data_IF_698645229637
#
_entry.id   IF_698645229637
#
_cell.length_a   1.000
_cell.length_b   1.000
_cell.length_c   1.000
_cell.angle_alpha   90.00
_cell.angle_beta   90.00
_cell.angle_gamma   90.00
#
_symmetry.space_group_name_H-M   'P 1'
#
loop_
_entity.id
_entity.type
_entity.pdbx_description
1 polymer ?
#
# COMPACT_ATOMS: atom_id res chain seq x y z
N UNK A 1 -22.09 -10.49 21.46
CA UNK A 1 -21.11 -9.39 20.79
C UNK A 1 -21.30 -9.58 19.45
N UNK A 2 -21.95 -8.49 18.81
CA UNK A 2 -21.88 -8.45 17.51
C UNK A 2 -20.00 -7.93 17.15
N UNK A 3 -19.69 -8.98 16.68
CA UNK A 3 -18.08 -8.69 15.95
C UNK A 3 -18.38 -6.85 14.93
N UNK A 4 -17.86 -5.85 15.28
CA UNK A 4 -17.48 -4.98 14.42
C UNK A 4 -16.91 -5.78 13.44
N UNK A 5 -17.69 -5.38 12.33
CA UNK A 5 -17.18 -5.83 10.48
C UNK A 5 -15.71 -4.61 10.26
N UNK A 6 -16.36 -3.66 10.60
CA UNK A 6 -15.56 -2.42 10.05
C UNK A 6 -13.89 -2.20 11.33
N UNK A 7 -13.90 -2.72 11.62
CA UNK A 7 -12.79 -2.95 12.95
C UNK A 7 -12.16 -4.48 12.25
N UNK A 8 -12.88 -5.40 11.77
CA UNK A 8 -12.43 -6.92 11.45
C UNK A 8 -11.72 -6.29 9.66
N UNK A 9 -12.85 -5.88 9.20
CA UNK A 9 -12.48 -5.14 7.35
C UNK A 9 -10.98 -3.90 7.65
N UNK A 10 -10.82 -3.59 8.26
CA UNK A 10 -9.43 -2.30 8.53
C UNK A 10 -8.24 -3.58 8.49
N UNK A 11 -8.64 -3.95 9.80
CA UNK A 11 -7.30 -5.26 10.08
C UNK A 11 -6.77 -6.19 9.16
N UNK A 12 -7.94 -6.00 7.86
CA UNK A 12 -7.48 -6.88 6.94
C UNK A 12 -6.82 -6.22 6.21
N UNK A 13 -7.44 -4.64 5.98
CA UNK A 13 -7.20 -4.31 4.93
C UNK A 13 -5.43 -4.01 5.14
N UNK A 14 -5.04 -3.54 6.27
CA UNK A 14 -3.77 -3.47 7.26
C UNK A 14 -2.77 -4.65 6.99
N UNK A 15 -3.44 -6.12 7.15
CA UNK A 15 -2.56 -7.31 6.80
C UNK A 15 -1.99 -7.08 5.13
N UNK A 16 -3.08 -6.66 4.63
CA UNK A 16 -2.88 -6.85 2.93
C UNK A 16 -1.84 -6.32 2.89
N UNK A 17 -2.04 -4.81 2.80
CA UNK A 17 -0.78 -4.23 2.80
C UNK A 17 0.40 -4.10 3.24
N UNK A 18 0.48 -5.08 4.18
CA UNK A 18 1.90 -5.60 4.61
C UNK A 18 2.60 -6.60 3.51
N UNK A 19 1.70 -7.19 3.39
CA UNK A 19 1.42 -8.32 1.76
C UNK A 19 2.04 -7.46 0.59
N UNK A 20 1.44 -6.33 0.39
CA UNK A 20 2.08 -5.84 -0.55
C UNK A 20 3.17 -5.04 -0.40
N UNK A 21 3.24 -4.59 0.72
CA UNK A 21 5.09 -4.16 0.94
C UNK A 21 5.81 -5.41 1.16
N UNK A 22 5.44 -6.41 2.01
CA UNK A 22 6.60 -7.98 1.60
C UNK A 22 6.72 -8.66 0.56
N UNK A 23 5.30 -9.19 -0.30
CA UNK A 23 5.42 -9.19 -1.43
C UNK A 23 5.88 -10.55 -1.31
N UNK A 24 4.51 -11.22 -0.51
CA UNK A 24 4.17 -12.75 -0.48
C UNK A 24 2.96 -12.98 -1.61
N UNK A 25 3.09 -12.89 -2.92
CA UNK A 25 2.32 -13.46 -3.95
C UNK A 25 0.80 -13.59 -3.96
N UNK A 26 0.21 -13.34 -2.82
CA UNK A 26 -1.06 -13.68 -2.81
C UNK A 26 -2.52 -12.85 -3.64
N UNK A 27 -3.32 -13.26 -4.37
CA UNK A 27 -3.76 -12.72 -5.68
C UNK A 27 -4.62 -11.74 -4.94
N UNK A 28 -4.94 -10.25 -6.02
CA UNK A 28 -5.71 -9.78 -5.57
C UNK A 28 -7.67 -9.81 -5.30
N UNK A 29 -7.51 -10.92 -6.72
CA UNK A 29 -9.24 -11.30 -6.44
C UNK A 29 -9.04 -12.29 -5.59
N UNK A 30 -8.41 -13.17 -4.50
CA UNK A 30 -8.93 -13.86 -3.53
C UNK A 30 -9.17 -12.93 -2.11
N UNK A 31 -8.74 -11.86 -2.50
CA UNK A 31 -8.56 -10.35 -1.21
C UNK A 31 -10.23 -9.82 -1.52
N UNK A 32 -10.58 -9.62 -2.62
CA UNK A 32 -11.73 -8.80 -3.01
C UNK A 32 -12.55 -8.87 -1.62
N UNK A 33 -13.32 -10.56 -1.54
CA UNK A 33 -14.49 -10.45 -0.46
C UNK A 33 -13.94 -9.97 0.92
N UNK A 34 -12.46 -10.39 1.14
CA UNK A 34 -12.07 -9.97 2.69
C UNK A 34 -12.32 -8.67 2.51
N UNK A 35 -11.57 -7.68 1.35
CA UNK A 35 -11.18 -6.22 1.90
C UNK A 35 -12.45 -5.70 1.89
N UNK A 36 -13.93 -6.05 1.31
CA UNK A 36 -15.43 -5.69 1.14
C UNK A 36 -16.05 -6.03 2.57
N UNK A 37 -15.72 -6.73 3.57
CA UNK A 37 -16.28 -7.31 4.53
C UNK A 37 -17.49 -6.22 5.35
N UNK A 38 -17.11 -4.75 5.35
CA UNK A 38 -18.17 -3.82 6.01
C UNK A 38 -19.00 -3.57 4.89
N UNK A 39 -19.09 -3.45 3.48
CA UNK A 39 -19.78 -3.25 2.55
C UNK A 39 -19.03 -1.81 1.57
N UNK A 40 -18.00 -1.85 2.16
CA UNK A 40 -17.14 -0.33 1.51
C UNK A 40 -16.18 -0.93 0.65
N UNK A 41 -17.15 -1.28 -0.57
CA UNK A 41 -17.03 -1.40 -1.71
C UNK A 41 -15.74 -0.58 -2.45
N UNK A 42 -15.79 0.53 -2.33
CA UNK A 42 -14.77 1.90 -3.22
C UNK A 42 -13.07 2.05 -2.28
N UNK A 43 -13.58 1.12 -1.06
CA UNK A 43 -11.79 1.06 -0.07
C UNK A 43 -11.76 -0.19 -0.33
N UNK A 44 -12.20 -1.19 -0.62
CA UNK A 44 -11.83 -2.37 -1.50
C UNK A 44 -11.22 -2.54 -2.70
N UNK A 45 -12.21 -1.49 -3.74
CA UNK A 45 -11.08 -1.51 -5.27
C UNK A 45 -9.64 -0.21 -5.04
N UNK A 46 -9.73 0.20 -4.27
CA UNK A 46 -8.34 1.05 -3.83
C UNK A 46 -7.52 -0.08 -3.34
N UNK A 47 -7.67 -0.75 -2.93
CA UNK A 47 -6.91 -1.79 -2.15
C UNK A 47 -6.49 -2.60 -3.26
N UNK A 48 -7.56 -3.64 -4.10
CA UNK A 48 -6.98 -3.81 -5.30
C UNK A 48 -6.39 -3.65 -6.23
N UNK A 49 -6.72 -2.00 -6.20
CA UNK A 49 -6.15 -1.46 -7.71
C UNK A 49 -4.59 -1.79 -7.27
N UNK A 50 -4.26 -1.13 -6.13
CA UNK A 50 -2.55 -1.31 -6.02
C UNK A 50 -2.42 -2.64 -5.79
N UNK A 51 -2.71 -3.49 -5.63
CA UNK A 51 -2.13 -5.17 -5.73
C UNK A 51 -2.43 -5.73 -7.34
N UNK A 52 -3.14 -5.41 -7.81
CA UNK A 52 -3.07 -5.38 -9.27
C UNK A 52 -1.93 -4.08 -10.09
N UNK A 53 -1.74 -3.50 -9.65
CA UNK A 53 -0.73 -2.49 -10.04
C UNK A 53 0.82 -3.12 -9.99
N UNK A 54 0.93 -3.52 -8.78
CA UNK A 54 2.14 -4.49 -8.24
C UNK A 54 2.33 -5.84 -9.19
N UNK A 55 1.52 -6.00 -9.73
CA UNK A 55 1.22 -7.31 -10.19
C UNK A 55 1.61 -7.25 -11.50
N UNK A 56 1.04 -6.13 -12.32
CA UNK A 56 1.39 -5.67 -13.68
C UNK A 56 2.70 -4.90 -14.35
N UNK A 57 3.20 -4.22 -13.32
CA UNK A 57 4.39 -3.54 -13.14
C UNK A 57 5.19 -3.92 -12.10
N UNK A 58 6.03 -2.96 -11.74
CA UNK A 58 7.26 -2.86 -11.39
C UNK A 58 6.83 -3.00 -10.07
N UNK A 59 6.82 -4.32 -9.13
CA UNK A 59 6.74 -4.03 -7.76
C UNK A 59 7.56 -3.10 -6.88
N UNK A 60 8.33 -2.92 -7.11
CA UNK A 60 9.63 -2.01 -6.14
C UNK A 60 8.91 -0.59 -6.24
N UNK A 61 8.68 -0.57 -7.57
CA UNK A 61 8.25 0.95 -7.44
C UNK A 61 6.60 0.93 -6.94
N UNK A 62 6.01 0.31 -7.03
CA UNK A 62 4.59 0.59 -5.86
C UNK A 62 4.66 0.09 -4.81
N UNK A 63 6.05 -0.63 -4.54
CA UNK A 63 6.18 -0.50 -2.87
C UNK A 63 7.10 0.89 -2.43
N UNK A 64 7.45 1.26 -3.45
CA UNK A 64 8.04 3.08 -3.18
C UNK A 64 7.10 3.93 -2.78
N UNK A 65 6.11 4.08 -3.57
CA UNK A 65 5.30 4.33 -3.28
C UNK A 65 4.65 4.09 -1.71
N UNK A 66 4.43 3.31 -1.71
CA UNK A 66 3.28 2.60 -0.36
C UNK A 66 4.64 3.10 0.69
N UNK A 67 5.52 3.21 0.52
CA UNK A 67 6.98 3.52 1.73
C UNK A 67 6.66 4.78 2.04
N UNK A 68 6.84 5.84 1.23
CA UNK A 68 6.31 7.20 1.40
C UNK A 68 4.36 7.42 1.86
N UNK A 69 3.49 6.68 1.32
CA UNK A 69 2.65 6.74 1.91
C UNK A 69 2.66 6.81 3.56
N UNK A 70 2.72 5.34 3.91
CA UNK A 70 2.74 5.17 5.34
C UNK A 70 3.72 5.63 6.20
N UNK A 71 4.53 6.18 5.64
CA UNK A 71 5.79 7.28 6.32
C UNK A 71 5.15 8.50 7.10
N UNK A 72 4.24 8.81 6.24
CA UNK A 72 3.92 10.62 6.05
C UNK A 72 2.24 10.23 6.60
N UNK A 73 1.53 9.43 6.07
CA UNK A 73 -0.13 9.56 5.86
C UNK A 73 -0.88 8.88 7.05
N UNK A 74 0.10 7.55 7.35
CA UNK A 74 -0.74 6.05 8.21
C UNK A 74 -0.50 6.80 9.42
N UNK A 75 -1.83 6.63 10.41
CA UNK A 75 -2.13 7.54 11.92
C UNK A 75 -0.93 6.25 12.44
N UNK A 76 0.16 6.53 12.66
CA UNK A 76 1.12 6.40 14.45
C UNK A 76 0.34 7.73 15.34
N UNK A 77 -0.15 6.68 16.33
CA UNK A 77 -0.59 7.07 17.46
C UNK A 77 0.92 8.18 18.05
N UNK A 78 2.14 8.00 17.76
CA UNK A 78 2.64 8.82 18.38
C UNK A 78 4.09 9.03 16.93
N UNK A 79 4.08 10.25 16.52
CA UNK A 79 5.36 10.74 15.67
C UNK A 79 6.11 9.73 16.73
N UNK A 80 7.69 9.40 15.83
CA UNK A 80 8.74 9.01 16.52
C UNK A 80 10.73 9.73 15.65
N UNK A 81 10.58 11.33 15.87
CA UNK A 81 11.50 11.35 14.84
C UNK A 81 12.50 10.61 15.14
N UNK A 82 12.87 10.32 16.51
CA UNK A 82 14.25 9.38 16.45
C UNK A 82 14.62 8.23 15.45
N UNK A 83 13.11 7.34 15.67
CA UNK A 83 12.97 6.40 14.62
C UNK A 83 13.15 6.61 13.16
N UNK A 84 12.95 7.86 13.32
CA UNK A 84 13.02 8.19 11.31
C UNK A 84 14.01 8.81 11.65
N UNK A 85 15.10 9.60 12.02
CA UNK A 85 16.47 10.02 11.41
C UNK A 85 17.19 8.69 11.48
N UNK A 86 17.33 7.40 12.72
CA UNK A 86 17.56 6.54 12.60
C UNK A 86 17.44 5.73 11.24
N UNK A 87 16.22 5.57 10.81
CA UNK A 87 15.91 4.97 9.66
C UNK A 87 16.41 5.72 8.49
N UNK A 88 16.47 7.16 8.44
CA UNK A 88 17.17 7.97 7.44
C UNK A 88 18.67 7.19 7.33
N UNK A 89 19.05 7.39 8.03
CA UNK A 89 20.85 7.14 8.32
C UNK A 89 20.80 5.60 7.71
N UNK A 90 20.21 4.65 8.22
CA UNK A 90 20.02 3.21 7.92
C UNK A 90 20.08 3.00 5.92
N UNK A 91 19.16 3.98 5.67
CA UNK A 91 18.61 3.97 4.13
C UNK A 91 20.10 4.72 3.53
N UNK A 92 20.60 5.46 4.23
CA UNK A 92 21.97 6.88 3.35
C UNK A 92 23.49 5.72 3.76
N UNK A 93 23.25 4.70 4.58
CA UNK A 93 24.15 3.68 4.22
C UNK A 93 24.14 2.44 4.03
N UNK A 94 22.91 2.31 3.06
CA UNK A 94 22.66 0.79 2.77
C UNK A 94 22.51 -0.12 3.33
N UNK A 95 21.98 -0.02 4.41
CA UNK A 95 21.87 -1.15 5.61
C UNK A 95 20.59 -1.51 5.80
N UNK A 96 19.61 -0.73 5.04
CA UNK A 96 18.24 -1.33 4.83
C UNK A 96 17.78 -1.67 3.20
N UNK A 97 17.08 -2.68 3.38
CA UNK A 97 16.59 -2.91 1.79
C UNK A 97 14.61 -2.84 1.71
N UNK A 98 14.50 -2.31 0.82
CA UNK A 98 13.26 -2.55 0.67
C UNK A 98 11.67 -3.55 1.12
N UNK A 99 12.69 -4.67 0.44
CA UNK A 99 11.80 -6.43 1.17
C UNK A 99 12.14 -5.95 2.68
N UNK A 100 12.84 -5.07 3.18
CA UNK A 100 12.87 -5.50 5.00
C UNK A 100 11.85 -4.40 5.64
N UNK A 101 10.89 -3.21 4.99
CA UNK A 101 10.26 -2.95 5.78
C UNK A 101 8.90 -3.10 5.65
N UNK A 102 8.62 -2.51 6.90
CA UNK A 102 7.31 -2.82 7.25
C UNK A 102 6.80 -2.24 7.69
N UNK A 103 5.20 -1.84 7.75
CA UNK A 103 4.54 -0.54 8.09
C UNK A 103 4.87 -0.41 9.20
N UNK A 104 4.95 -1.31 10.28
CA UNK A 104 5.70 -0.92 11.92
C UNK A 104 6.58 -0.30 12.05
N UNK A 105 8.15 -0.46 10.69
CA UNK A 105 8.92 0.30 11.00
C UNK A 105 9.36 1.95 10.18
N UNK A 106 7.94 1.62 9.21
CA UNK A 106 7.96 3.19 8.55
C UNK A 106 6.83 4.05 9.18
N UNK A 107 5.84 3.80 9.47
CA UNK A 107 5.24 4.58 10.29
C UNK A 107 5.67 5.56 11.11
N UNK A 108 4.95 6.99 11.23
CA UNK A 108 5.56 7.92 12.32
C UNK A 108 7.14 8.52 11.66
N UNK A 109 7.79 7.57 10.69
CA UNK A 109 8.70 7.99 10.25
C UNK A 109 9.14 9.45 9.13
N UNK A 110 8.00 9.81 8.27
CA UNK A 110 8.01 11.13 7.76
C UNK A 110 9.23 10.73 6.30
N UNK A 111 9.39 10.14 5.60
CA UNK A 111 10.52 9.92 4.80
C UNK A 111 10.22 11.02 3.77
N UNK A 112 11.12 11.80 3.26
CA UNK A 112 11.18 12.31 1.83
C UNK A 112 11.25 12.04 0.74
N UNK A 113 11.14 12.00 -0.50
CA UNK A 113 11.16 11.14 -1.72
C UNK A 113 12.88 10.74 -1.57
N UNK A 114 13.56 11.43 -1.17
CA UNK A 114 15.09 11.39 -1.44
C UNK A 114 15.63 10.43 -0.97
N UNK A 115 15.02 9.81 0.44
CA UNK A 115 15.01 8.36 0.73
C UNK A 115 14.50 7.57 0.63
N UNK A 116 13.36 7.72 -0.06
CA UNK A 116 12.55 6.52 -1.07
C UNK A 116 13.47 6.16 -2.45
N UNK A 117 13.86 7.52 -3.00
CA UNK A 117 14.74 7.15 -4.41
C UNK A 117 16.17 6.20 -3.88
N UNK A 118 16.48 6.55 -2.80
CA UNK A 118 17.77 5.63 -2.20
C UNK A 118 17.05 3.83 -2.37
N UNK A 119 16.37 3.91 -1.65
CA UNK A 119 15.79 2.63 -1.38
C UNK A 119 15.14 1.44 -3.01
N UNK A 120 14.43 2.55 -3.66
CA UNK A 120 14.05 1.42 -5.33
C UNK A 120 14.53 2.29 -6.21
N UNK A 121 15.63 3.45 -6.26
CA UNK A 121 15.97 3.61 -7.32
C UNK A 121 15.81 4.92 -7.84
N UNK A 122 16.65 5.41 -9.00
CA UNK A 122 16.45 6.78 -9.86
C UNK A 122 15.47 7.00 -11.16
N UNK A 123 15.39 5.39 -11.11
CA UNK A 123 13.88 4.94 -12.14
C UNK A 123 12.93 5.23 -11.78
N UNK A 124 12.61 5.35 -10.59
CA UNK A 124 10.95 5.53 -9.77
C UNK A 124 10.70 6.45 -9.84
N UNK A 125 9.73 6.62 -10.76
CA UNK A 125 8.38 8.02 -11.01
C UNK A 125 7.15 7.67 -9.85
N UNK A 126 7.03 8.83 -8.81
CA UNK A 126 5.69 8.21 -8.03
C UNK A 126 3.98 8.97 -8.90
N UNK A 127 4.57 9.34 -9.74
CA UNK A 127 3.72 10.02 -10.19
C UNK A 127 2.79 9.12 -11.26
N UNK A 128 3.91 8.39 -11.95
CA UNK A 128 3.95 7.47 -12.84
C UNK A 128 2.96 6.51 -12.57
N UNK A 129 3.41 6.20 -11.33
CA UNK A 129 2.72 4.63 -10.28
C UNK A 129 1.40 4.89 -9.91
N UNK A 130 1.08 6.65 -9.28
CA UNK A 130 -0.48 6.46 -9.22
C UNK A 130 -0.80 6.48 -9.94
N UNK A 131 -0.49 7.16 -11.41
CA UNK A 131 -1.32 7.37 -12.35
C UNK A 131 -2.00 5.80 -12.96
N UNK A 132 -1.10 5.17 -12.87
CA UNK A 132 -1.07 3.38 -13.31
C UNK A 132 -2.40 2.94 -12.35
N UNK A 133 -1.88 3.28 -10.56
CA UNK A 133 -3.28 2.93 -10.12
C UNK A 133 -4.85 3.13 -9.86
N UNK A 134 -4.55 4.31 -10.47
CA UNK A 134 -5.58 5.23 -10.70
C UNK A 134 -6.65 4.20 -11.56
N UNK A 135 -5.93 4.41 -13.37
CA UNK A 135 -6.12 3.61 -14.21
C UNK A 135 -6.52 2.41 -13.62
N UNK A 136 -6.05 1.52 -13.35
CA UNK A 136 -6.83 0.34 -12.30
C UNK A 136 -7.77 0.45 -11.57
N UNK A 137 -8.17 1.12 -10.92
CA UNK A 137 -9.03 1.77 -10.17
C UNK A 137 -10.53 1.47 -10.97
N UNK A 138 -10.42 2.81 -11.61
CA UNK A 138 -11.16 2.68 -12.71
C UNK A 138 -11.89 1.90 -13.36
N UNK A 139 -10.68 1.24 -13.97
CA UNK A 139 -11.27 -0.29 -14.82
C UNK A 139 -12.30 -0.65 -13.31
N UNK A 140 -11.49 -1.51 -12.38
CA UNK A 140 -12.71 -2.16 -11.23
C UNK A 140 -13.87 -1.53 -11.55
N UNK A 141 -13.59 -0.24 -11.43
CA UNK A 141 -15.49 0.61 -10.61
C UNK A 141 -16.03 0.78 -12.20
N UNK A 142 -15.80 0.04 -13.63
CA UNK A 142 -16.27 0.20 -14.33
C UNK A 142 -16.82 -1.32 -14.75
N UNK A 143 -15.97 -1.99 -14.23
CA UNK A 143 -16.10 -3.71 -14.34
C UNK A 143 -17.77 -3.84 -13.66
N UNK A 144 -17.51 -3.40 -12.38
CA UNK A 144 -18.94 -3.61 -11.57
C UNK A 144 -19.92 -2.74 -11.89
N UNK A 145 -20.25 -1.78 -12.60
CA UNK A 145 -21.29 -1.29 -13.22
C UNK A 145 -21.72 -2.02 -14.48
N UNK A 146 -21.09 -2.43 -15.48
CA UNK A 146 -21.50 -3.78 -16.02
C UNK A 146 -22.19 -4.96 -15.49
N UNK A 147 -21.80 -5.15 -14.54
CA UNK A 147 -21.92 -6.62 -13.51
C UNK A 147 -23.67 -6.17 -12.64
N UNK A 148 -23.45 -5.12 -12.68
CA UNK A 148 -24.78 -4.52 -11.94
C UNK A 148 -26.10 -3.86 -12.50
N UNK A 149 -25.74 -3.63 -13.89
CA UNK A 149 -26.66 -3.72 -15.46
C UNK A 149 -27.40 -4.69 -15.95
N UNK A 150 -26.83 -6.26 -15.72
CA UNK A 150 -27.18 -7.26 -15.90
C UNK A 150 -27.91 -7.83 -14.82
N UNK A 151 -27.90 -7.51 -13.97
CA UNK A 151 -28.58 -8.51 -12.45
C UNK A 151 -30.45 -7.52 -12.98
#
# INVERSE_FOLDING_TARGET
MEHDLSALAQQIRLAYAEHLMRCTDLPPAEMEDFLSLDGDLDQARRWLAIGYAKRRYDPDHVRGLLVYLFSNYYPSPIDDPAKGELLKQAIARKRVKLSELTIEKISGTRLEWAEVFQLVGKEFNPTRVKERIIEIYEELKGADHERTAQR
#
